data_IF_559671951568
#
_entry.id   IF_559671951568
#
_cell.length_a   1.000
_cell.length_b   1.000
_cell.length_c   1.000
_cell.angle_alpha   90.00
_cell.angle_beta   90.00
_cell.angle_gamma   90.00
#
_symmetry.space_group_name_H-M   'P 1'
#
loop_
_entity.id
_entity.type
_entity.pdbx_description
1 polymer ?
2 non-polymer ?
3 water ?
#
# COMPACT_ATOMS: atom_id res chain seq x y z
N UNK A 1 -21.39 1.89 -12.53
CA UNK A 1 -20.63 1.08 -13.51
C UNK A 1 -20.86 -0.40 -13.33
N UNK A 2 -20.23 -1.17 -14.21
CA UNK A 2 -20.40 -2.63 -14.29
C UNK A 2 -19.74 -3.55 -13.30
N UNK A 3 -18.73 -3.08 -12.58
CA UNK A 3 -17.95 -3.98 -11.70
C UNK A 3 -17.16 -4.96 -12.59
N UNK A 4 -16.45 -5.89 -11.94
CA UNK A 4 -15.50 -6.68 -12.66
C UNK A 4 -16.07 -7.78 -13.51
N UNK A 5 -15.26 -8.19 -14.48
CA UNK A 5 -15.58 -9.36 -15.25
C UNK A 5 -14.76 -10.49 -14.60
N UNK A 6 -15.05 -11.68 -15.06
CA UNK A 6 -14.36 -12.91 -14.62
C UNK A 6 -12.84 -12.87 -14.85
N UNK A 7 -12.37 -12.01 -15.75
CA UNK A 7 -10.97 -11.93 -16.11
C UNK A 7 -10.19 -10.76 -15.51
N UNK A 8 -10.74 -10.10 -14.50
CA UNK A 8 -10.10 -8.94 -13.88
C UNK A 8 -8.64 -9.17 -13.52
N UNK A 9 -8.34 -10.31 -12.89
CA UNK A 9 -6.95 -10.56 -12.48
C UNK A 9 -6.00 -10.72 -13.67
N UNK A 10 -6.48 -11.45 -14.68
CA UNK A 10 -5.71 -11.66 -15.90
C UNK A 10 -5.51 -10.32 -16.60
N UNK A 11 -6.55 -9.50 -16.61
CA UNK A 11 -6.50 -8.17 -17.22
C UNK A 11 -5.44 -7.30 -16.55
N UNK A 12 -5.45 -7.24 -15.22
CA UNK A 12 -4.44 -6.45 -14.47
C UNK A 12 -3.05 -6.95 -14.73
N UNK A 13 -2.92 -8.27 -14.73
CA UNK A 13 -1.65 -8.88 -15.00
C UNK A 13 -1.13 -8.46 -16.39
N UNK A 14 -1.96 -8.53 -17.43
CA UNK A 14 -1.54 -8.18 -18.80
C UNK A 14 -1.27 -6.68 -18.92
N UNK A 15 -2.20 -5.89 -18.39
CA UNK A 15 -2.10 -4.44 -18.34
C UNK A 15 -0.79 -3.98 -17.69
N UNK A 16 -0.49 -4.56 -16.53
CA UNK A 16 0.72 -4.22 -15.78
C UNK A 16 1.93 -4.58 -16.61
N UNK A 17 1.87 -5.74 -17.24
CA UNK A 17 2.97 -6.18 -18.07
C UNK A 17 3.17 -5.26 -19.27
N UNK A 18 2.10 -5.07 -20.05
CA UNK A 18 2.19 -4.31 -21.28
C UNK A 18 2.47 -2.83 -21.11
N UNK A 19 1.65 -2.19 -20.27
CA UNK A 19 1.77 -0.75 -20.10
C UNK A 19 2.92 -0.38 -19.19
N UNK A 20 2.97 -0.98 -18.01
CA UNK A 20 3.88 -0.54 -16.96
C UNK A 20 5.24 -1.16 -16.95
N UNK A 21 5.32 -2.44 -17.25
CA UNK A 21 6.61 -3.12 -17.29
C UNK A 21 7.27 -3.01 -18.65
N UNK A 22 6.49 -3.03 -19.73
CA UNK A 22 7.03 -2.99 -21.10
C UNK A 22 6.94 -1.64 -21.77
N UNK A 23 6.18 -0.70 -21.19
CA UNK A 23 6.07 0.64 -21.74
C UNK A 23 5.28 0.75 -23.02
N UNK A 24 4.34 -0.19 -23.22
CA UNK A 24 3.47 -0.16 -24.37
C UNK A 24 2.36 0.81 -23.93
N UNK A 25 2.67 2.10 -24.06
CA UNK A 25 1.80 3.18 -23.58
C UNK A 25 0.43 3.12 -24.23
N UNK A 26 0.41 2.89 -25.54
CA UNK A 26 -0.83 2.82 -26.32
C UNK A 26 -1.73 1.64 -25.98
N UNK A 27 -1.17 0.58 -25.38
CA UNK A 27 -1.98 -0.53 -24.87
C UNK A 27 -2.96 -0.08 -23.78
N UNK A 28 -2.71 1.07 -23.16
CA UNK A 28 -3.66 1.70 -22.23
C UNK A 28 -5.06 1.81 -22.81
N UNK A 29 -5.15 2.03 -24.13
CA UNK A 29 -6.43 2.05 -24.82
C UNK A 29 -7.30 0.82 -24.58
N UNK A 30 -6.69 -0.34 -24.38
CA UNK A 30 -7.41 -1.58 -24.14
C UNK A 30 -7.90 -1.75 -22.72
N UNK A 31 -7.28 -1.02 -21.78
CA UNK A 31 -7.52 -1.23 -20.35
C UNK A 31 -8.14 -0.12 -19.55
N UNK A 32 -7.99 1.12 -20.00
CA UNK A 32 -8.44 2.26 -19.23
C UNK A 32 -9.82 2.68 -19.64
N UNK A 33 -10.63 2.98 -18.63
CA UNK A 33 -11.97 3.48 -18.84
C UNK A 33 -11.89 4.91 -19.34
N UNK A 34 -13.00 5.44 -19.86
CA UNK A 34 -12.99 6.83 -20.35
C UNK A 34 -12.59 7.86 -19.28
N UNK A 35 -12.89 7.55 -18.03
CA UNK A 35 -12.53 8.39 -16.87
C UNK A 35 -11.73 7.51 -15.92
N UNK A 36 -10.55 8.00 -15.53
CA UNK A 36 -9.67 7.29 -14.65
C UNK A 36 -9.24 8.25 -13.57
N UNK A 37 -9.47 7.88 -12.31
CA UNK A 37 -9.18 8.75 -11.20
C UNK A 37 -8.05 8.22 -10.38
N UNK A 38 -7.04 9.05 -10.16
CA UNK A 38 -5.95 8.69 -9.25
C UNK A 38 -6.55 9.06 -7.89
N UNK A 39 -7.18 8.09 -7.27
CA UNK A 39 -7.89 8.32 -6.02
C UNK A 39 -6.94 8.63 -4.89
N UNK A 40 -5.82 7.93 -4.85
CA UNK A 40 -4.83 8.14 -3.83
C UNK A 40 -3.55 7.58 -4.36
N UNK A 41 -2.47 8.33 -4.20
CA UNK A 41 -1.18 7.92 -4.73
C UNK A 41 -0.17 8.96 -4.26
N UNK A 42 0.28 8.82 -3.00
CA UNK A 42 1.15 9.78 -2.37
C UNK A 42 2.27 10.30 -3.25
N UNK A 43 2.30 11.62 -3.40
CA UNK A 43 3.31 12.28 -4.20
C UNK A 43 3.10 12.27 -5.70
N UNK A 44 2.04 11.58 -6.17
CA UNK A 44 1.81 11.49 -7.58
C UNK A 44 1.30 12.85 -8.04
N UNK A 45 1.91 13.44 -9.08
CA UNK A 45 1.43 14.72 -9.57
C UNK A 45 -0.04 14.76 -9.98
N UNK A 46 -0.59 13.61 -10.39
CA UNK A 46 -1.99 13.45 -10.79
C UNK A 46 -2.91 13.02 -9.67
N UNK A 47 -2.42 12.93 -8.43
CA UNK A 47 -3.26 12.51 -7.33
C UNK A 47 -4.50 13.39 -7.22
N UNK A 48 -5.65 12.73 -7.09
CA UNK A 48 -6.93 13.38 -7.02
C UNK A 48 -7.52 13.73 -8.36
N UNK A 49 -6.79 13.56 -9.45
CA UNK A 49 -7.27 13.99 -10.76
C UNK A 49 -8.02 12.89 -11.47
N UNK A 50 -8.98 13.34 -12.27
CA UNK A 50 -9.76 12.50 -13.15
C UNK A 50 -9.10 12.71 -14.49
N UNK A 51 -8.60 11.62 -15.05
CA UNK A 51 -7.91 11.62 -16.33
C UNK A 51 -8.74 10.96 -17.42
N UNK A 52 -8.56 11.40 -18.65
CA UNK A 52 -9.12 10.65 -19.78
C UNK A 52 -7.98 9.70 -20.19
N UNK A 53 -8.22 8.85 -21.16
CA UNK A 53 -7.17 7.89 -21.59
C UNK A 53 -5.89 8.61 -22.04
N UNK A 54 -6.04 9.72 -22.76
CA UNK A 54 -4.90 10.52 -23.21
C UNK A 54 -4.07 10.99 -22.01
N UNK A 55 -4.76 11.54 -21.00
CA UNK A 55 -4.13 12.02 -19.76
C UNK A 55 -3.47 10.88 -19.02
N UNK A 56 -4.15 9.74 -18.97
CA UNK A 56 -3.57 8.52 -18.38
C UNK A 56 -2.25 8.17 -19.06
N UNK A 57 -2.26 8.17 -20.39
CA UNK A 57 -1.07 7.82 -21.17
C UNK A 57 0.05 8.82 -20.92
N UNK A 58 -0.28 10.09 -20.76
CA UNK A 58 0.75 11.09 -20.45
C UNK A 58 1.38 10.81 -19.10
N UNK A 59 0.57 10.39 -18.13
CA UNK A 59 1.11 10.05 -16.83
C UNK A 59 2.02 8.83 -16.95
N UNK A 60 1.61 7.83 -17.73
CA UNK A 60 2.47 6.67 -17.94
C UNK A 60 3.80 7.10 -18.53
N UNK A 61 3.74 7.97 -19.53
CA UNK A 61 4.96 8.44 -20.18
C UNK A 61 5.92 9.11 -19.19
N UNK A 62 5.36 9.92 -18.29
CA UNK A 62 6.19 10.62 -17.28
C UNK A 62 6.81 9.66 -16.30
N UNK A 63 5.98 8.79 -15.74
CA UNK A 63 6.46 7.81 -14.77
C UNK A 63 7.42 6.81 -15.41
N UNK A 64 7.11 6.35 -16.62
CA UNK A 64 8.00 5.40 -17.31
C UNK A 64 9.34 6.05 -17.61
N UNK A 65 9.34 7.31 -18.05
CA UNK A 65 10.56 8.03 -18.38
C UNK A 65 11.57 8.14 -17.22
N UNK A 66 11.08 8.23 -15.99
CA UNK A 66 11.93 8.29 -14.80
C UNK A 66 12.80 7.04 -14.63
N UNK A 67 12.20 5.87 -14.90
CA UNK A 67 12.84 4.56 -14.80
C UNK A 67 12.35 3.76 -15.98
N UNK A 68 12.95 3.99 -17.18
CA UNK A 68 12.45 3.36 -18.40
C UNK A 68 12.48 1.85 -18.50
N UNK A 69 13.34 1.19 -17.73
CA UNK A 69 13.37 -0.28 -17.73
C UNK A 69 12.64 -0.87 -16.54
N UNK A 70 11.82 -0.06 -15.86
CA UNK A 70 11.11 -0.53 -14.69
C UNK A 70 10.23 -1.73 -14.99
N UNK A 71 10.14 -2.64 -14.01
CA UNK A 71 9.38 -3.84 -14.18
C UNK A 71 8.63 -4.10 -12.89
N UNK A 72 7.34 -4.34 -13.02
CA UNK A 72 6.46 -4.66 -11.91
C UNK A 72 6.36 -6.18 -11.85
N UNK A 73 6.42 -6.71 -10.63
CA UNK A 73 6.39 -8.12 -10.38
C UNK A 73 5.24 -8.30 -9.39
N UNK A 74 4.10 -8.73 -9.93
CA UNK A 74 2.88 -8.85 -9.15
C UNK A 74 3.11 -9.97 -8.16
N UNK A 75 2.81 -9.66 -6.91
CA UNK A 75 2.91 -10.60 -5.81
C UNK A 75 1.57 -11.22 -5.52
N UNK A 76 0.54 -10.42 -5.34
CA UNK A 76 -0.77 -10.92 -5.04
C UNK A 76 -1.83 -10.12 -5.76
N UNK A 77 -2.96 -10.77 -6.04
CA UNK A 77 -4.12 -10.11 -6.63
C UNK A 77 -5.27 -10.49 -5.74
N UNK A 78 -5.96 -9.50 -5.20
CA UNK A 78 -7.03 -9.71 -4.24
C UNK A 78 -8.26 -9.02 -4.79
N UNK A 79 -9.21 -9.82 -5.32
CA UNK A 79 -10.39 -9.32 -6.00
C UNK A 79 -11.54 -9.25 -5.01
N UNK A 80 -12.21 -8.12 -4.95
CA UNK A 80 -13.39 -8.00 -4.10
C UNK A 80 -14.27 -6.94 -4.72
N UNK A 81 -15.47 -7.36 -5.13
CA UNK A 81 -16.45 -6.44 -5.71
C UNK A 81 -15.91 -5.89 -7.01
N UNK A 82 -15.96 -4.57 -7.16
CA UNK A 82 -15.46 -3.83 -8.31
C UNK A 82 -13.97 -3.50 -8.30
N UNK A 83 -13.22 -4.12 -7.39
CA UNK A 83 -11.82 -3.82 -7.20
C UNK A 83 -10.96 -5.06 -7.19
N UNK A 84 -9.72 -4.87 -7.61
CA UNK A 84 -8.70 -5.88 -7.48
C UNK A 84 -7.49 -5.14 -6.93
N UNK A 85 -7.03 -5.58 -5.78
CA UNK A 85 -5.83 -5.04 -5.17
C UNK A 85 -4.66 -5.86 -5.69
N UNK A 86 -3.61 -5.19 -6.16
CA UNK A 86 -2.42 -5.81 -6.65
C UNK A 86 -1.30 -5.38 -5.73
N UNK A 87 -0.61 -6.34 -5.15
CA UNK A 87 0.61 -6.05 -4.42
C UNK A 87 1.70 -6.42 -5.39
N UNK A 88 2.81 -5.69 -5.30
CA UNK A 88 3.88 -5.85 -6.25
C UNK A 88 5.23 -5.39 -5.74
N UNK A 89 6.23 -5.96 -6.37
CA UNK A 89 7.61 -5.57 -6.22
C UNK A 89 7.90 -4.90 -7.53
N UNK A 90 8.99 -4.14 -7.53
CA UNK A 90 9.35 -3.33 -8.66
C UNK A 90 10.83 -3.20 -8.68
N UNK A 91 11.39 -3.24 -9.87
CA UNK A 91 12.80 -3.09 -10.04
C UNK A 91 13.00 -2.18 -11.23
N UNK A 92 14.03 -1.38 -11.16
CA UNK A 92 14.40 -0.48 -12.26
C UNK A 92 15.85 -0.12 -12.05
N UNK A 93 16.52 0.21 -13.15
CA UNK A 93 17.91 0.63 -13.14
C UNK A 93 17.88 2.14 -12.97
N UNK A 94 18.77 2.66 -12.14
CA UNK A 94 18.88 4.10 -11.92
C UNK A 94 19.79 4.63 -13.03
N UNK A 95 19.22 4.77 -14.23
CA UNK A 95 19.99 5.20 -15.42
C UNK A 95 19.57 6.55 -16.06
N UNK A 96 18.49 7.14 -15.55
CA UNK A 96 18.08 8.49 -15.94
C UNK A 96 18.39 9.40 -14.77
N UNK A 97 18.76 10.65 -15.07
CA UNK A 97 19.02 11.66 -14.05
C UNK A 97 17.67 12.10 -13.48
N UNK A 98 17.56 12.05 -12.15
CA UNK A 98 16.36 12.47 -11.40
C UNK A 98 16.80 13.60 -10.45
N UNK A 99 15.84 14.40 -9.92
CA UNK A 99 16.21 15.52 -9.04
C UNK A 99 17.17 15.18 -7.89
N UNK A 100 18.40 15.68 -8.00
CA UNK A 100 19.47 15.46 -7.01
C UNK A 100 20.30 14.18 -7.14
N UNK A 101 19.80 13.19 -7.89
CA UNK A 101 20.46 11.88 -8.05
C UNK A 101 20.64 11.51 -9.51
N UNK A 102 21.78 11.93 -10.10
CA UNK A 102 22.06 11.52 -11.47
C UNK A 102 22.32 10.00 -11.61
N UNK A 103 21.98 9.48 -12.79
CA UNK A 103 22.15 8.09 -13.21
C UNK A 103 23.37 7.34 -12.65
N UNK A 104 23.14 6.38 -11.76
CA UNK A 104 24.19 5.54 -11.17
C UNK A 104 24.26 4.12 -11.75
N UNK A 105 23.25 3.74 -12.55
CA UNK A 105 23.16 2.39 -13.12
C UNK A 105 22.82 1.26 -12.16
N UNK A 106 22.60 1.56 -10.87
CA UNK A 106 22.31 0.55 -9.87
C UNK A 106 20.83 0.17 -9.91
N UNK A 107 20.54 -1.04 -9.44
CA UNK A 107 19.15 -1.52 -9.33
C UNK A 107 18.44 -0.84 -8.17
N UNK A 108 17.27 -0.28 -8.44
CA UNK A 108 16.41 0.31 -7.42
C UNK A 108 15.27 -0.69 -7.26
N UNK A 109 14.91 -0.98 -6.01
CA UNK A 109 13.84 -1.90 -5.69
C UNK A 109 12.76 -1.17 -4.91
N UNK A 110 11.51 -1.49 -5.20
CA UNK A 110 10.39 -0.86 -4.52
C UNK A 110 9.30 -1.90 -4.43
N UNK A 111 8.36 -1.68 -3.53
CA UNK A 111 7.18 -2.51 -3.43
C UNK A 111 6.01 -1.60 -3.29
N UNK A 112 4.85 -2.13 -3.63
CA UNK A 112 3.68 -1.32 -3.53
C UNK A 112 2.43 -2.15 -3.55
N UNK A 113 1.35 -1.44 -3.26
CA UNK A 113 0.03 -2.02 -3.27
C UNK A 113 -0.87 -1.04 -3.99
N UNK A 114 -1.71 -1.55 -4.88
CA UNK A 114 -2.54 -0.72 -5.69
C UNK A 114 -3.89 -1.36 -5.79
N UNK A 115 -4.89 -0.64 -5.32
CA UNK A 115 -6.29 -1.06 -5.49
C UNK A 115 -6.65 -0.52 -6.85
N UNK A 116 -7.12 -1.40 -7.72
CA UNK A 116 -7.58 -1.02 -9.04
C UNK A 116 -9.06 -1.21 -9.05
N UNK A 117 -9.77 -0.18 -9.51
CA UNK A 117 -11.20 -0.22 -9.62
C UNK A 117 -11.53 -0.47 -11.06
N UNK A 118 -12.59 -1.26 -11.25
CA UNK A 118 -13.01 -1.70 -12.57
C UNK A 118 -14.41 -1.28 -12.92
N UNK A 119 -14.59 -1.12 -14.22
CA UNK A 119 -15.92 -0.95 -14.80
C UNK A 119 -15.81 -1.96 -15.93
N UNK A 120 -16.34 -3.17 -15.71
CA UNK A 120 -16.16 -4.25 -16.67
C UNK A 120 -14.69 -4.61 -16.72
N UNK A 121 -14.12 -4.64 -17.93
CA UNK A 121 -12.71 -4.94 -18.13
C UNK A 121 -11.81 -3.71 -18.07
N UNK A 122 -12.36 -2.55 -17.75
CA UNK A 122 -11.62 -1.32 -17.80
C UNK A 122 -11.39 -0.73 -16.44
N UNK A 123 -10.23 -0.09 -16.29
CA UNK A 123 -9.83 0.45 -15.01
C UNK A 123 -10.33 1.86 -14.92
N UNK A 124 -10.95 2.17 -13.79
CA UNK A 124 -11.52 3.48 -13.54
C UNK A 124 -10.71 4.32 -12.57
N UNK A 125 -9.73 3.72 -11.91
CA UNK A 125 -8.90 4.47 -11.01
C UNK A 125 -8.06 3.58 -10.18
N UNK A 126 -7.20 4.19 -9.36
CA UNK A 126 -6.41 3.42 -8.41
C UNK A 126 -6.20 4.15 -7.08
N UNK A 127 -5.97 3.35 -6.05
CA UNK A 127 -5.65 3.81 -4.71
C UNK A 127 -4.36 3.06 -4.45
N UNK A 128 -3.26 3.80 -4.33
CA UNK A 128 -1.96 3.18 -4.27
C UNK A 128 -1.07 3.69 -3.17
N UNK A 129 -0.25 2.80 -2.65
CA UNK A 129 0.82 3.20 -1.72
C UNK A 129 2.03 2.46 -2.24
N UNK A 130 3.17 3.12 -2.27
CA UNK A 130 4.41 2.52 -2.71
C UNK A 130 5.47 2.88 -1.69
N UNK A 131 6.53 2.08 -1.66
CA UNK A 131 7.65 2.29 -0.75
C UNK A 131 8.61 3.35 -1.31
N UNK A 132 8.14 4.58 -1.35
CA UNK A 132 8.95 5.67 -1.85
C UNK A 132 10.13 5.97 -0.94
N UNK A 133 9.98 5.76 0.37
CA UNK A 133 11.07 6.03 1.30
C UNK A 133 12.25 5.08 1.02
N UNK A 134 11.93 3.81 0.76
CA UNK A 134 12.90 2.79 0.38
C UNK A 134 13.70 3.24 -0.83
N UNK A 135 13.02 3.69 -1.88
CA UNK A 135 13.72 4.20 -3.08
C UNK A 135 14.60 5.40 -2.72
N UNK A 136 14.02 6.36 -1.99
CA UNK A 136 14.70 7.58 -1.53
C UNK A 136 15.99 7.21 -0.79
N UNK A 137 15.89 6.26 0.13
CA UNK A 137 17.04 5.72 0.88
C UNK A 137 18.10 5.05 -0.01
N UNK A 138 17.64 4.21 -0.94
CA UNK A 138 18.53 3.53 -1.89
C UNK A 138 19.28 4.51 -2.79
N UNK A 139 18.60 5.56 -3.25
CA UNK A 139 19.23 6.62 -4.02
C UNK A 139 20.29 7.36 -3.21
N UNK A 140 20.05 7.51 -1.90
CA UNK A 140 21.04 8.10 -0.97
C UNK A 140 22.29 7.24 -0.92
N UNK A 141 22.12 5.92 -0.76
CA UNK A 141 23.27 5.00 -0.75
C UNK A 141 24.01 4.90 -2.10
N UNK A 142 23.29 5.12 -3.20
CA UNK A 142 23.87 5.11 -4.55
C UNK A 142 24.84 6.29 -4.75
N UNK A 143 24.34 7.51 -4.57
CA UNK A 143 25.15 8.73 -4.72
C UNK A 143 26.10 8.90 -3.54
N UNK B 2 -19.04 1.43 2.58
CA UNK B 2 -18.07 0.29 2.75
C UNK B 2 -18.75 -0.76 3.62
N UNK B 3 -19.67 -1.51 3.01
CA UNK B 3 -20.43 -2.49 3.76
C UNK B 3 -19.55 -3.53 4.43
N UNK B 4 -11.46 -18.94 6.45
CA UNK B 4 -11.45 -17.56 6.94
C UNK B 4 -12.84 -17.20 7.44
N UNK B 5 -12.88 -16.54 8.60
CA UNK B 5 -14.17 -16.10 9.14
C UNK B 5 -14.91 -15.22 8.17
N UNK B 6 -16.21 -15.43 8.07
CA UNK B 6 -17.07 -14.59 7.23
C UNK B 6 -17.10 -13.18 7.84
N UNK B 7 -16.78 -13.09 9.12
CA UNK B 7 -16.81 -11.80 9.85
C UNK B 7 -15.49 -11.06 9.74
N UNK B 8 -14.68 -11.46 8.75
CA UNK B 8 -13.29 -11.02 8.57
C UNK B 8 -13.16 -9.50 8.49
N UNK B 9 -14.04 -8.86 7.74
CA UNK B 9 -14.01 -7.39 7.62
C UNK B 9 -14.38 -6.71 8.94
N UNK B 10 -15.38 -7.26 9.64
CA UNK B 10 -15.77 -6.76 10.96
C UNK B 10 -14.58 -6.91 11.90
N UNK B 11 -13.93 -8.08 11.85
CA UNK B 11 -12.79 -8.36 12.71
C UNK B 11 -11.69 -7.36 12.50
N UNK B 12 -11.32 -7.14 11.25
CA UNK B 12 -10.27 -6.19 10.94
C UNK B 12 -10.62 -4.79 11.40
N UNK B 13 -11.87 -4.43 11.27
CA UNK B 13 -12.33 -3.11 11.70
C UNK B 13 -12.17 -2.92 13.21
N UNK B 14 -12.68 -3.88 13.96
CA UNK B 14 -12.60 -3.88 15.41
C UNK B 14 -11.17 -3.98 15.92
N UNK B 15 -10.44 -4.94 15.38
CA UNK B 15 -9.03 -5.16 15.70
C UNK B 15 -8.22 -3.90 15.50
N UNK B 16 -8.37 -3.30 14.33
CA UNK B 16 -7.62 -2.11 14.01
C UNK B 16 -7.97 -1.01 14.98
N UNK B 17 -9.25 -0.85 15.28
CA UNK B 17 -9.66 0.17 16.22
C UNK B 17 -9.10 -0.08 17.61
N UNK B 18 -9.35 -1.28 18.13
CA UNK B 18 -8.93 -1.63 19.48
C UNK B 18 -7.45 -1.64 19.69
N UNK B 19 -6.73 -2.39 18.86
CA UNK B 19 -5.31 -2.53 19.05
C UNK B 19 -4.54 -1.32 18.55
N UNK B 20 -4.80 -0.95 17.31
CA UNK B 20 -3.97 0.05 16.62
C UNK B 20 -4.38 1.49 16.76
N UNK B 21 -5.67 1.74 16.83
CA UNK B 21 -6.17 3.09 17.05
C UNK B 21 -6.29 3.42 18.53
N UNK B 22 -6.54 2.42 19.36
CA UNK B 22 -6.76 2.63 20.79
C UNK B 22 -5.67 2.13 21.72
N UNK B 23 -4.69 1.42 21.18
CA UNK B 23 -3.59 0.92 21.97
C UNK B 23 -4.00 -0.13 22.97
N UNK B 24 -5.07 -0.85 22.71
CA UNK B 24 -5.54 -1.91 23.59
C UNK B 24 -4.72 -3.12 23.16
N UNK B 25 -3.48 -3.16 23.65
CA UNK B 25 -2.50 -4.17 23.25
C UNK B 25 -2.96 -5.59 23.57
N UNK B 26 -3.56 -5.76 24.74
CA UNK B 26 -4.04 -7.07 25.17
C UNK B 26 -5.23 -7.58 24.36
N UNK B 27 -5.91 -6.69 23.63
CA UNK B 27 -6.97 -7.11 22.70
C UNK B 27 -6.42 -7.98 21.55
N UNK B 28 -5.12 -7.88 21.27
CA UNK B 28 -4.39 -8.71 20.29
C UNK B 28 -4.65 -10.19 20.45
N UNK B 29 -4.84 -10.65 21.67
CA UNK B 29 -5.17 -12.06 21.96
C UNK B 29 -6.43 -12.51 21.22
N UNK B 30 -7.38 -11.59 21.04
CA UNK B 30 -8.62 -11.92 20.32
C UNK B 30 -8.44 -12.08 18.82
N UNK B 31 -7.43 -11.43 18.26
CA UNK B 31 -7.27 -11.33 16.82
C UNK B 31 -6.08 -11.99 16.17
N UNK B 32 -5.02 -12.20 16.94
CA UNK B 32 -3.78 -12.68 16.41
C UNK B 32 -3.64 -14.16 16.64
N UNK B 33 -3.27 -14.86 15.57
CA UNK B 33 -3.06 -16.30 15.60
C UNK B 33 -1.81 -16.59 16.43
N UNK B 34 -1.64 -17.84 16.88
CA UNK B 34 -0.44 -18.19 17.64
C UNK B 34 0.89 -17.87 16.98
N UNK B 35 0.90 -17.85 15.64
CA UNK B 35 2.03 -17.45 14.84
C UNK B 35 1.53 -16.35 13.94
N UNK B 36 2.27 -15.24 13.95
CA UNK B 36 1.95 -14.09 13.15
C UNK B 36 3.21 -13.67 12.43
N UNK B 37 3.15 -13.61 11.11
CA UNK B 37 4.33 -13.30 10.32
C UNK B 37 4.25 -11.96 9.65
N UNK B 38 5.27 -11.14 9.86
CA UNK B 38 5.40 -9.84 9.21
C UNK B 38 6.10 -10.23 7.91
N UNK B 39 5.29 -10.42 6.88
CA UNK B 39 5.76 -10.88 5.56
C UNK B 39 6.57 -9.83 4.86
N UNK B 40 6.04 -8.63 4.89
CA UNK B 40 6.62 -7.52 4.18
C UNK B 40 6.10 -6.29 4.86
N UNK B 41 7.00 -5.39 5.23
CA UNK B 41 6.64 -4.21 5.99
C UNK B 41 7.93 -3.40 6.01
N UNK B 42 8.17 -2.64 4.91
CA UNK B 42 9.46 -1.92 4.79
C UNK B 42 9.84 -1.11 6.03
N UNK B 43 11.06 -1.33 6.53
CA UNK B 43 11.54 -0.64 7.72
C UNK B 43 11.12 -1.25 9.04
N UNK B 44 10.23 -2.23 9.04
CA UNK B 44 9.75 -2.77 10.29
C UNK B 44 10.82 -3.65 10.92
N UNK B 45 11.18 -3.40 12.21
CA UNK B 45 12.19 -4.24 12.87
C UNK B 45 11.93 -5.74 12.86
N UNK B 46 10.65 -6.12 12.80
CA UNK B 46 10.20 -7.51 12.80
C UNK B 46 9.87 -8.02 11.41
N UNK B 47 10.22 -7.28 10.35
CA UNK B 47 9.93 -7.74 9.01
C UNK B 47 10.64 -9.07 8.79
N UNK B 48 9.90 -10.03 8.24
CA UNK B 48 10.41 -11.35 7.97
C UNK B 48 10.41 -12.29 9.15
N UNK B 49 9.84 -11.87 10.29
CA UNK B 49 9.80 -12.69 11.49
C UNK B 49 8.42 -13.30 11.70
N UNK B 50 8.41 -14.49 12.27
CA UNK B 50 7.20 -15.20 12.62
C UNK B 50 7.15 -14.95 14.10
N UNK B 51 6.18 -14.15 14.53
CA UNK B 51 6.04 -13.76 15.90
C UNK B 51 5.03 -14.64 16.61
N UNK B 52 5.19 -14.74 17.92
CA UNK B 52 4.14 -15.32 18.76
C UNK B 52 3.29 -14.13 19.22
N UNK B 53 2.22 -14.36 19.96
CA UNK B 53 1.35 -13.23 20.40
C UNK B 53 2.10 -12.24 21.30
N UNK B 54 2.93 -12.75 22.20
CA UNK B 54 3.75 -11.88 23.06
C UNK B 54 4.61 -10.97 22.18
N UNK B 55 5.26 -11.55 21.17
CA UNK B 55 6.07 -10.82 20.21
C UNK B 55 5.27 -9.82 19.43
N UNK B 56 4.07 -10.20 19.01
CA UNK B 56 3.19 -9.30 18.33
C UNK B 56 2.89 -8.08 19.23
N UNK B 57 2.54 -8.37 20.48
CA UNK B 57 2.18 -7.33 21.45
C UNK B 57 3.32 -6.38 21.74
N UNK B 58 4.53 -6.94 21.84
CA UNK B 58 5.76 -6.15 22.04
C UNK B 58 5.90 -5.20 20.86
N UNK B 59 5.68 -5.72 19.67
CA UNK B 59 5.74 -4.91 18.45
C UNK B 59 4.70 -3.78 18.43
N UNK B 60 3.49 -4.07 18.91
CA UNK B 60 2.45 -3.02 18.98
C UNK B 60 2.94 -1.91 19.89
N UNK B 61 3.33 -2.28 21.11
CA UNK B 61 3.84 -1.32 22.09
C UNK B 61 4.96 -0.46 21.52
N UNK B 62 5.94 -1.12 20.91
CA UNK B 62 7.11 -0.45 20.32
C UNK B 62 6.76 0.45 19.16
N UNK B 63 6.00 -0.08 18.21
CA UNK B 63 5.57 0.70 17.05
C UNK B 63 4.66 1.86 17.39
N UNK B 64 3.71 1.67 18.31
CA UNK B 64 2.79 2.75 18.67
C UNK B 64 3.35 3.80 19.62
N UNK B 65 4.44 3.49 20.31
CA UNK B 65 5.04 4.41 21.28
C UNK B 65 5.37 5.80 20.70
N UNK B 66 5.74 5.83 19.42
CA UNK B 66 6.04 7.03 18.67
C UNK B 66 4.85 7.95 18.51
N UNK B 67 3.67 7.36 18.26
CA UNK B 67 2.42 8.09 18.05
C UNK B 67 1.31 7.41 18.83
N UNK B 68 1.31 7.59 20.16
CA UNK B 68 0.30 6.97 21.01
C UNK B 68 -1.16 7.24 20.69
N UNK B 69 -1.47 8.37 20.04
CA UNK B 69 -2.85 8.68 19.73
C UNK B 69 -3.19 8.38 18.27
N UNK B 70 -2.33 7.63 17.58
CA UNK B 70 -2.55 7.32 16.20
C UNK B 70 -3.91 6.66 16.02
N UNK B 71 -4.56 7.04 14.94
CA UNK B 71 -5.87 6.52 14.63
C UNK B 71 -5.93 6.13 13.17
N UNK B 72 -6.29 4.86 12.94
CA UNK B 72 -6.45 4.30 11.61
C UNK B 72 -7.87 4.51 11.14
N UNK B 73 -7.99 4.90 9.87
CA UNK B 73 -9.26 5.14 9.23
C UNK B 73 -9.31 4.27 7.99
N UNK B 74 -10.02 3.15 8.09
CA UNK B 74 -10.04 2.15 7.01
C UNK B 74 -10.80 2.73 5.83
N UNK B 75 -10.15 2.71 4.67
CA UNK B 75 -10.76 3.20 3.42
C UNK B 75 -11.42 2.08 2.62
N UNK B 76 -10.83 0.90 2.63
CA UNK B 76 -11.39 -0.23 1.92
C UNK B 76 -10.89 -1.53 2.55
N UNK B 77 -11.73 -2.55 2.41
CA UNK B 77 -11.41 -3.90 2.84
C UNK B 77 -11.71 -4.78 1.64
N UNK B 78 -10.70 -5.47 1.13
CA UNK B 78 -10.81 -6.27 -0.08
C UNK B 78 -10.45 -7.69 0.25
N UNK B 79 -11.47 -8.53 0.35
CA UNK B 79 -11.33 -9.90 0.78
C UNK B 79 -11.22 -10.80 -0.42
N UNK B 80 -10.21 -11.66 -0.42
CA UNK B 80 -10.07 -12.65 -1.45
C UNK B 80 -9.44 -13.84 -0.76
N UNK B 81 -10.20 -14.94 -0.73
CA UNK B 81 -9.77 -16.17 -0.11
C UNK B 81 -9.50 -15.93 1.36
N UNK B 82 -8.31 -16.28 1.81
CA UNK B 82 -7.94 -16.15 3.20
C UNK B 82 -7.31 -14.80 3.52
N UNK B 83 -7.33 -13.87 2.57
CA UNK B 83 -6.71 -12.56 2.71
C UNK B 83 -7.76 -11.47 2.60
N UNK B 84 -7.52 -10.40 3.35
CA UNK B 84 -8.31 -9.19 3.29
C UNK B 84 -7.28 -8.07 3.22
N UNK B 85 -7.32 -7.31 2.14
CA UNK B 85 -6.45 -6.16 2.03
C UNK B 85 -7.22 -5.02 2.68
N UNK B 86 -6.54 -4.32 3.58
CA UNK B 86 -7.06 -3.16 4.25
C UNK B 86 -6.25 -1.97 3.80
N UNK B 87 -6.94 -1.01 3.23
CA UNK B 87 -6.34 0.26 2.88
C UNK B 87 -6.82 1.21 3.96
N UNK B 88 -5.96 2.15 4.29
CA UNK B 88 -6.24 3.04 5.38
C UNK B 88 -5.54 4.36 5.31
N UNK B 89 -6.19 5.33 5.95
CA UNK B 89 -5.59 6.62 6.25
C UNK B 89 -5.27 6.54 7.72
N UNK B 90 -4.48 7.50 8.17
CA UNK B 90 -3.97 7.47 9.51
C UNK B 90 -3.64 8.89 9.92
N UNK B 91 -3.94 9.21 11.18
CA UNK B 91 -3.58 10.51 11.72
C UNK B 91 -3.07 10.28 13.13
N UNK B 92 -2.14 11.13 13.55
CA UNK B 92 -1.55 11.06 14.88
C UNK B 92 -0.99 12.43 15.16
N UNK B 93 -0.95 12.76 16.44
CA UNK B 93 -0.42 14.02 16.88
C UNK B 93 1.03 13.73 17.18
N UNK B 94 1.89 14.59 16.68
CA UNK B 94 3.29 14.51 16.99
C UNK B 94 3.50 15.16 18.36
N UNK B 95 3.07 14.42 19.39
CA UNK B 95 3.12 14.85 20.79
C UNK B 95 4.35 14.24 21.47
N UNK B 96 4.88 13.12 20.95
CA UNK B 96 6.05 12.48 21.52
C UNK B 96 7.29 12.89 20.75
N UNK B 97 8.44 12.83 21.42
CA UNK B 97 9.70 13.07 20.75
C UNK B 97 10.01 11.76 20.08
N UNK B 98 10.21 11.79 18.77
CA UNK B 98 10.55 10.57 18.02
C UNK B 98 11.96 10.75 17.48
N UNK B 99 12.64 9.66 17.09
CA UNK B 99 14.04 9.81 16.70
C UNK B 99 14.21 10.85 15.59
N UNK B 100 15.06 11.83 15.85
CA UNK B 100 15.33 12.93 14.92
C UNK B 100 14.31 14.05 14.94
N UNK B 101 13.16 13.86 15.56
CA UNK B 101 12.07 14.81 15.50
C UNK B 101 11.38 15.02 16.85
N UNK B 102 11.84 16.02 17.62
CA UNK B 102 11.14 16.38 18.86
C UNK B 102 9.69 16.77 18.57
N UNK B 103 8.81 16.55 19.55
CA UNK B 103 7.38 16.81 19.40
C UNK B 103 7.09 18.24 18.93
N UNK B 104 6.13 18.37 18.03
CA UNK B 104 5.67 19.64 17.52
C UNK B 104 4.20 19.92 17.81
N UNK B 105 3.45 18.89 18.21
CA UNK B 105 2.00 18.99 18.37
C UNK B 105 1.25 18.96 17.05
N UNK B 106 1.96 18.84 15.92
CA UNK B 106 1.31 18.85 14.64
C UNK B 106 0.71 17.51 14.34
N UNK B 107 -0.30 17.50 13.48
CA UNK B 107 -0.94 16.29 13.06
C UNK B 107 -0.08 15.71 11.96
N UNK B 108 0.21 14.43 12.08
CA UNK B 108 0.96 13.70 11.09
C UNK B 108 -0.07 12.81 10.41
N UNK B 109 -0.07 12.81 9.09
CA UNK B 109 -0.99 11.99 8.31
C UNK B 109 -0.18 10.92 7.58
N UNK B 110 -0.77 9.74 7.42
CA UNK B 110 -0.17 8.64 6.70
C UNK B 110 -1.29 7.86 6.06
N UNK B 111 -0.90 6.99 5.14
CA UNK B 111 -1.81 6.05 4.53
C UNK B 111 -1.04 4.80 4.27
N UNK B 112 -1.75 3.72 4.05
CA UNK B 112 -1.13 2.46 3.84
C UNK B 112 -2.07 1.40 3.34
N UNK B 113 -1.48 0.27 2.94
CA UNK B 113 -2.24 -0.88 2.46
C UNK B 113 -1.67 -2.05 3.23
N UNK B 114 -2.52 -2.88 3.79
CA UNK B 114 -2.09 -3.98 4.62
C UNK B 114 -2.87 -5.22 4.22
N UNK B 115 -2.19 -6.23 3.71
CA UNK B 115 -2.81 -7.48 3.35
C UNK B 115 -2.74 -8.29 4.62
N UNK B 116 -3.90 -8.66 5.14
CA UNK B 116 -4.01 -9.46 6.34
C UNK B 116 -4.39 -10.84 5.92
N UNK B 117 -3.76 -11.82 6.55
CA UNK B 117 -4.04 -13.21 6.26
C UNK B 117 -4.69 -13.79 7.46
N UNK B 118 -5.76 -14.55 7.22
CA UNK B 118 -6.52 -15.18 8.28
C UNK B 118 -6.32 -16.68 8.29
N UNK B 119 -6.41 -17.21 9.50
CA UNK B 119 -6.55 -18.64 9.72
C UNK B 119 -7.74 -18.60 10.64
N UNK B 120 -8.92 -18.89 10.09
CA UNK B 120 -10.16 -18.82 10.83
C UNK B 120 -10.52 -17.39 11.15
N UNK B 121 -10.71 -17.12 12.44
CA UNK B 121 -11.08 -15.82 12.99
C UNK B 121 -9.86 -14.97 13.31
N UNK B 122 -8.65 -15.50 13.17
CA UNK B 122 -7.46 -14.77 13.56
C UNK B 122 -6.44 -14.57 12.45
N UNK B 123 -5.58 -13.59 12.70
CA UNK B 123 -4.61 -13.12 11.74
C UNK B 123 -3.29 -13.83 11.88
N UNK B 124 -2.75 -14.30 10.76
CA UNK B 124 -1.49 -15.05 10.73
C UNK B 124 -0.34 -14.24 10.19
N UNK B 125 -0.62 -13.05 9.69
CA UNK B 125 0.46 -12.20 9.18
C UNK B 125 -0.07 -11.08 8.32
N UNK B 126 0.87 -10.27 7.87
CA UNK B 126 0.52 -9.17 7.01
C UNK B 126 1.62 -8.83 6.03
N UNK B 127 1.20 -8.17 4.97
CA UNK B 127 2.11 -7.67 3.94
C UNK B 127 1.64 -6.24 3.83
N UNK B 128 2.53 -5.28 4.11
CA UNK B 128 2.12 -3.92 4.21
C UNK B 128 3.05 -2.94 3.56
N UNK B 129 2.46 -1.84 3.10
CA UNK B 129 3.22 -0.74 2.55
C UNK B 129 2.56 0.49 3.15
N UNK B 130 3.36 1.42 3.66
CA UNK B 130 2.82 2.64 4.23
C UNK B 130 3.55 3.82 3.65
N UNK B 131 2.93 5.00 3.75
CA UNK B 131 3.51 6.20 3.20
C UNK B 131 4.52 6.79 4.19
N UNK B 132 5.64 6.09 4.34
CA UNK B 132 6.70 6.54 5.23
C UNK B 132 7.36 7.79 4.74
N UNK B 133 7.53 7.93 3.42
CA UNK B 133 8.12 9.13 2.88
C UNK B 133 7.25 10.33 3.20
N UNK B 134 5.93 10.21 3.03
CA UNK B 134 5.01 11.30 3.37
C UNK B 134 5.19 11.75 4.80
N UNK B 135 5.29 10.81 5.73
CA UNK B 135 5.50 11.13 7.14
C UNK B 135 6.83 11.81 7.35
N UNK B 136 7.85 11.26 6.73
CA UNK B 136 9.20 11.82 6.82
C UNK B 136 9.21 13.26 6.34
N UNK B 137 8.52 13.48 5.21
CA UNK B 137 8.38 14.82 4.67
C UNK B 137 7.69 15.78 5.64
N UNK B 138 6.58 15.33 6.20
CA UNK B 138 5.83 16.14 7.17
C UNK B 138 6.70 16.48 8.37
N UNK B 139 7.42 15.47 8.87
CA UNK B 139 8.32 15.67 10.02
C UNK B 139 9.42 16.68 9.71
N UNK B 140 10.04 16.51 8.55
CA UNK B 140 11.07 17.43 8.06
C UNK B 140 10.54 18.85 7.87
N UNK B 141 9.35 18.97 7.29
CA UNK B 141 8.73 20.28 7.06
C UNK B 141 8.48 21.02 8.38
N UNK B 142 8.05 20.28 9.41
CA UNK B 142 7.78 20.79 10.74
C UNK B 142 9.00 20.98 11.64
N UNK B 143 10.13 20.35 11.32
CA UNK B 143 11.34 20.40 12.14
C UNK B 143 12.04 21.76 12.12
X LIG C 1 1.88 3.43 -11.48
X LIG C 1 1.74 4.29 -10.39
X LIG C 1 0.60 2.68 -11.79
X LIG C 1 -0.44 3.61 -12.02
X LIG C 1 0.29 1.66 -10.69
X LIG C 1 0.38 0.30 -11.08
X LIG D 1 0.88 -1.79 11.87
X LIG D 1 2.13 -2.00 11.25
X LIG D 1 0.03 -3.07 11.84
X LIG D 1 0.74 -4.23 12.20
X LIG D 1 -0.43 -3.36 10.43
X LIG D 1 -1.51 -2.50 10.08
#
# INVERSE_FOLDING_TARGET
>A
GMSISSKAKEILTQFTREVWSEGNIEASDKYIAPKYTVLHDPGDPWEGRELDVAGYKERVKTLRAAFPDQCFDIQGLFADGDAVVMTWLWTATHKEDIPGFPSTGKQIKMSGATVYYFDGNRLTGHWQITDRLGVYQQLRQAAAGA
>B
GMSISSKAKEILTQFTREVWSEGNIEASDKYIAPKYTVLHDPGDPWEGRELDVAGYKERVKTLRAAFPDQCFDIQGLFADGDAVVMTWLWTATHKEDIPGFPSTGKQIKMSGATVYYFDGNRLTGHWQITDRLGVYQQLRQAAAGA
>C hetero
1 GOL C1 O1 C2 O2 C3 O3
>D hetero
1 GOL C1 O1 C2 O2 C3 O3
#
